data_IF_316116378113
#
_entry.id   IF_316116378113
#
_cell.length_a   1.000
_cell.length_b   1.000
_cell.length_c   1.000
_cell.angle_alpha   90.00
_cell.angle_beta   90.00
_cell.angle_gamma   90.00
#
_symmetry.space_group_name_H-M   'P 1'
#
loop_
_entity.id
_entity.type
_entity.pdbx_description
1 polymer ?
#
# COMPACT_ATOMS: atom_id res chain seq x y z
N UNK A 1 48.78 -57.74 23.20
CA UNK A 1 50.41 -57.40 22.71
C UNK A 1 50.23 -57.40 21.23
N UNK A 2 50.57 -56.37 20.59
CA UNK A 2 52.08 -55.35 20.68
C UNK A 2 51.91 -54.25 20.68
N UNK A 3 52.54 -53.57 21.19
CA UNK A 3 52.46 -51.38 21.22
C UNK A 3 53.53 -50.97 20.31
N UNK A 4 53.50 -50.32 19.71
CA UNK A 4 54.38 -49.19 18.43
C UNK A 4 53.62 -48.25 18.07
N UNK A 5 54.16 -47.15 19.42
CA UNK A 5 55.00 -46.03 19.91
C UNK A 5 54.85 -44.99 19.08
N UNK A 6 54.53 -43.44 19.23
CA UNK A 6 54.40 -42.09 18.41
C UNK A 6 56.28 -41.44 18.31
N UNK A 7 55.67 -40.64 17.53
CA UNK A 7 57.33 -39.78 18.42
C UNK A 7 56.49 -38.19 17.69
N UNK A 8 57.56 -37.19 18.59
CA UNK A 8 57.03 -36.33 19.50
C UNK A 8 57.29 -34.43 19.68
N UNK A 9 56.70 -34.49 20.51
CA UNK A 9 57.00 -33.43 21.57
C UNK A 9 57.11 -32.17 20.53
N UNK A 10 56.87 -30.48 21.09
CA UNK A 10 56.71 -29.87 22.11
C UNK A 10 56.42 -28.14 22.39
N UNK A 11 55.82 -28.36 23.28
CA UNK A 11 55.28 -26.88 24.10
C UNK A 11 56.40 -26.21 23.85
N UNK A 12 55.51 -24.69 23.93
CA UNK A 12 56.12 -23.51 24.54
C UNK A 12 55.56 -21.66 24.22
N UNK A 13 54.58 -21.28 24.42
CA UNK A 13 54.08 -20.82 25.78
C UNK A 13 54.40 -19.27 25.32
N UNK A 14 53.27 -18.37 26.45
CA UNK A 14 53.56 -16.56 26.55
C UNK A 14 52.26 -16.26 25.82
N UNK A 15 50.84 -16.28 25.83
CA UNK A 15 50.48 -14.97 26.82
C UNK A 15 51.50 -13.66 26.59
N UNK A 16 50.19 -12.81 25.96
CA UNK A 16 50.26 -11.47 25.78
C UNK A 16 48.72 -11.06 26.47
N UNK A 17 49.00 -10.36 27.42
CA UNK A 17 47.83 -9.78 27.83
C UNK A 17 48.06 -8.02 27.50
N UNK A 18 47.25 -7.71 27.00
CA UNK A 18 46.41 -6.10 27.22
C UNK A 18 45.79 -5.82 25.66
N UNK A 19 44.80 -5.32 26.27
CA UNK A 19 44.31 -4.23 24.80
C UNK A 19 42.54 -4.48 25.18
N UNK A 20 41.62 -4.11 25.84
CA UNK A 20 40.66 -3.47 26.52
C UNK A 20 40.15 -2.65 25.28
N UNK A 21 39.27 -2.87 24.78
CA UNK A 21 38.38 -1.97 24.64
C UNK A 21 37.06 -1.93 24.40
N UNK A 22 36.64 -1.61 25.24
CA UNK A 22 35.06 -1.51 25.67
C UNK A 22 34.52 -0.96 24.68
N UNK A 23 33.43 -1.91 24.11
CA UNK A 23 31.82 -0.85 23.20
C UNK A 23 30.99 -2.29 24.03
N UNK A 24 30.53 -1.40 24.77
CA UNK A 24 28.78 -2.20 24.90
C UNK A 24 28.03 -0.81 24.50
N UNK A 25 27.30 -1.18 23.45
CA UNK A 25 26.00 -0.15 23.27
C UNK A 25 25.25 -0.59 22.52
N UNK A 26 24.37 -1.44 22.92
CA UNK A 26 23.20 -1.80 22.82
C UNK A 26 22.29 -1.32 21.20
N UNK A 27 22.26 -2.38 20.50
CA UNK A 27 21.67 -2.05 19.35
C UNK A 27 20.27 -2.78 19.32
N UNK A 28 19.36 -2.39 19.88
CA UNK A 28 17.99 -3.16 20.49
C UNK A 28 17.44 -2.06 19.04
N UNK A 29 17.64 -2.42 17.78
CA UNK A 29 16.95 -1.90 16.36
C UNK A 29 15.52 -2.19 16.38
N UNK A 30 14.91 -1.58 17.32
CA UNK A 30 13.20 -1.78 17.50
C UNK A 30 13.17 -1.43 15.83
N UNK A 31 12.24 -2.36 15.26
CA UNK A 31 11.60 -2.03 14.02
C UNK A 31 10.65 -1.41 15.13
N UNK A 32 10.53 0.36 14.28
CA UNK A 32 8.87 0.64 15.08
C UNK A 32 8.76 0.42 13.20
N UNK A 33 8.08 -0.46 13.31
CA UNK A 33 7.05 -0.77 12.23
C UNK A 33 5.52 0.44 12.64
N UNK A 34 5.64 1.68 11.79
CA UNK A 34 4.49 2.67 12.19
C UNK A 34 3.41 2.06 11.95
N UNK A 35 2.61 1.43 13.23
CA UNK A 35 1.22 1.32 13.29
C UNK A 35 0.33 2.15 11.95
N UNK A 36 0.36 2.40 10.45
CA UNK A 36 -0.70 2.72 9.70
C UNK A 36 -1.94 2.50 10.46
N UNK A 37 -2.05 4.21 11.30
CA UNK A 37 -3.51 4.64 11.48
C UNK A 37 -4.47 4.58 10.14
N UNK A 38 -5.45 3.60 10.57
CA UNK A 38 -6.40 3.62 9.29
C UNK A 38 -6.90 4.87 9.49
N UNK A 39 -7.08 5.21 8.62
CA UNK A 39 -8.02 6.50 8.35
C UNK A 39 -9.72 6.25 8.26
N UNK A 40 -10.15 7.21 9.19
CA UNK A 40 -11.58 7.21 9.28
C UNK A 40 -12.85 7.01 8.36
N UNK A 41 -11.87 7.48 7.35
CA UNK A 41 -12.37 7.21 5.81
C UNK A 41 -10.99 7.42 4.74
N UNK A 42 -11.27 6.49 3.78
CA UNK A 42 -10.05 6.33 3.12
C UNK A 42 -11.29 5.42 1.64
N UNK A 43 -10.44 6.08 0.91
CA UNK A 43 -11.09 5.44 -0.69
C UNK A 43 -9.88 4.62 -1.94
N UNK A 44 -10.60 3.95 -2.11
CA UNK A 44 -10.00 2.83 -3.74
C UNK A 44 -10.68 3.59 -4.61
N UNK A 45 -10.02 3.98 -5.92
CA UNK A 45 -11.16 3.79 -7.34
C UNK A 45 -10.52 2.94 -8.47
N UNK A 46 -11.02 2.14 -8.44
CA UNK A 46 -10.38 0.94 -9.62
C UNK A 46 -11.46 1.66 -10.82
N UNK A 47 -10.66 1.01 -12.11
CA UNK A 47 -11.18 1.46 -13.49
C UNK A 47 -11.11 0.44 -14.56
N UNK A 48 -12.04 0.62 -15.47
CA UNK A 48 -11.57 -0.65 -16.49
C UNK A 48 -12.25 0.16 -17.56
N UNK A 49 -12.00 0.37 -18.84
CA UNK A 49 -12.42 0.66 -20.21
C UNK A 49 -12.87 -0.33 -21.08
N UNK A 50 -13.79 0.05 -22.20
CA UNK A 50 -13.99 -0.41 -23.39
C UNK A 50 -14.25 -0.23 -23.98
N UNK A 51 -13.47 0.33 -25.24
CA UNK A 51 -12.62 1.19 -26.11
C UNK A 51 -13.19 0.48 -27.58
N UNK A 52 -13.83 1.16 -28.29
CA UNK A 52 -13.67 0.63 -30.25
C UNK A 52 -13.34 1.79 -31.07
N UNK A 53 -12.45 2.76 -30.19
CA UNK A 53 -11.48 3.64 -31.14
C UNK A 53 -12.78 4.92 -31.38
N UNK A 54 -13.83 5.22 -31.97
CA UNK A 54 -14.18 6.46 -31.58
C UNK A 54 -15.23 7.12 -31.09
N UNK A 55 -15.13 5.98 -29.44
CA UNK A 55 -15.69 6.19 -28.29
C UNK A 55 -15.38 4.94 -27.37
N UNK A 56 -15.32 5.50 -25.92
CA UNK A 56 -15.57 4.20 -25.02
C UNK A 56 -16.71 4.45 -23.67
N UNK A 57 -16.89 3.39 -23.19
CA UNK A 57 -17.69 3.05 -21.82
C UNK A 57 -15.99 3.02 -20.78
N UNK A 58 -16.14 3.65 -19.62
CA UNK A 58 -15.50 3.10 -18.31
C UNK A 58 -16.20 3.17 -17.03
N UNK A 59 -16.16 1.90 -17.09
CA UNK A 59 -16.77 1.02 -15.64
C UNK A 59 -15.93 1.82 -14.27
N UNK A 60 -16.40 2.36 -13.57
CA UNK A 60 -15.57 3.08 -12.28
C UNK A 60 -16.26 2.21 -11.40
N UNK A 61 -15.17 1.91 -10.08
CA UNK A 61 -15.96 1.07 -8.68
C UNK A 61 -14.93 1.94 -7.75
N UNK A 62 -16.09 2.14 -6.72
CA UNK A 62 -15.38 2.92 -5.32
C UNK A 62 -15.58 2.42 -4.40
N UNK A 63 -14.11 1.46 -3.73
CA UNK A 63 -14.34 0.97 -2.57
C UNK A 63 -13.73 1.89 -1.13
N UNK A 64 -14.62 1.47 -0.29
CA UNK A 64 -14.53 2.10 0.79
C UNK A 64 -13.29 1.33 1.61
N UNK A 65 -12.01 1.81 1.76
CA UNK A 65 -11.03 1.12 2.81
C UNK A 65 -10.54 1.29 3.75
N UNK A 66 -11.38 2.81 4.17
CA UNK A 66 -11.30 2.94 5.58
C UNK A 66 -12.13 2.22 6.81
N UNK A 67 -12.12 2.53 8.24
CA UNK A 67 -12.90 1.84 9.73
C UNK A 67 -14.46 2.70 9.26
N UNK A 68 -14.56 3.67 8.81
CA UNK A 68 -16.39 3.89 8.64
C UNK A 68 -17.12 3.86 8.07
N UNK A 69 -17.95 3.71 8.00
CA UNK A 69 -18.96 4.33 6.60
C UNK A 69 -18.83 5.44 5.91
N UNK A 70 -18.96 5.29 4.49
CA UNK A 70 -18.82 6.95 3.77
C UNK A 70 -20.20 7.17 3.90
N UNK A 71 -20.74 8.45 3.74
CA UNK A 71 -21.92 9.02 3.68
C UNK A 71 -22.18 9.99 2.92
N UNK A 72 -22.75 9.70 1.75
CA UNK A 72 -22.22 10.38 0.17
C UNK A 72 -21.13 10.32 -0.11
N UNK A 73 -20.83 10.55 -1.61
CA UNK A 73 -19.67 10.04 -2.24
C UNK A 73 -19.53 11.28 -3.42
N UNK A 74 -18.75 12.04 -3.71
CA UNK A 74 -18.60 12.31 -5.19
C UNK A 74 -17.06 12.11 -5.40
N UNK A 75 -16.81 11.41 -6.91
CA UNK A 75 -15.80 11.47 -7.37
C UNK A 75 -15.31 12.57 -8.51
N UNK A 76 -14.40 12.73 -8.75
CA UNK A 76 -13.33 14.21 -9.24
C UNK A 76 -12.72 13.48 -10.18
N UNK A 77 -12.48 13.19 -11.74
CA UNK A 77 -11.49 13.03 -12.03
C UNK A 77 -11.69 14.09 -13.65
N UNK A 78 -10.47 14.13 -14.13
CA UNK A 78 -10.21 14.63 -15.46
C UNK A 78 -9.60 13.79 -16.60
N UNK A 79 -9.71 13.94 -17.59
CA UNK A 79 -9.77 13.71 -18.68
C UNK A 79 -8.22 14.06 -19.43
N UNK A 80 -7.50 13.66 -19.85
CA UNK A 80 -6.06 13.41 -20.37
C UNK A 80 -6.16 14.12 -21.49
N UNK A 81 -6.82 14.28 -22.29
CA UNK A 81 -7.52 14.54 -23.61
C UNK A 81 -8.91 15.68 -23.28
N UNK A 82 -9.61 15.76 -24.91
CA UNK A 82 -10.16 16.22 -25.21
C UNK A 82 -11.91 15.44 -25.16
N UNK A 83 -11.80 14.50 -24.45
CA UNK A 83 -12.70 13.32 -24.29
C UNK A 83 -14.21 14.56 -23.62
N UNK A 84 -15.24 13.85 -24.43
CA UNK A 84 -16.48 14.04 -23.84
C UNK A 84 -17.39 13.50 -23.30
N UNK A 85 -17.94 13.75 -22.00
CA UNK A 85 -18.80 12.60 -21.35
C UNK A 85 -19.89 12.87 -22.25
N UNK A 86 -20.67 11.49 -22.30
CA UNK A 86 -22.04 11.69 -23.37
C UNK A 86 -22.72 11.28 -22.32
N UNK A 87 -23.25 10.43 -21.33
CA UNK A 87 -23.92 9.95 -20.18
C UNK A 87 -23.08 8.74 -19.35
N UNK A 88 -24.30 8.59 -18.49
CA UNK A 88 -23.92 8.08 -17.61
C UNK A 88 -24.84 7.32 -16.87
N UNK A 89 -24.57 6.11 -15.64
CA UNK A 89 -26.07 5.59 -14.92
C UNK A 89 -25.24 5.42 -13.55
N UNK A 90 -25.76 4.72 -12.51
CA UNK A 90 -25.54 4.94 -11.44
C UNK A 90 -24.75 6.05 -10.66
N UNK A 91 -25.09 7.10 -11.05
CA UNK A 91 -24.16 8.68 -10.50
C UNK A 91 -25.22 9.49 -11.45
N UNK A 92 -25.09 11.05 -10.64
CA UNK A 92 -24.79 11.52 -11.26
C UNK A 92 -23.75 12.62 -11.87
N UNK A 93 -24.00 12.37 -12.72
CA UNK A 93 -22.60 12.88 -14.07
C UNK A 93 -22.71 14.19 -14.75
N UNK A 94 -21.49 15.17 -14.42
CA UNK A 94 -21.48 16.71 -14.96
C UNK A 94 -19.97 16.34 -15.67
N UNK A 95 -19.42 17.43 -16.76
CA UNK A 95 -18.21 17.70 -16.88
C UNK A 95 -18.05 19.35 -17.14
N UNK A 96 -16.96 20.09 -16.43
CA UNK A 96 -16.37 21.21 -16.80
C UNK A 96 -15.13 21.25 -17.60
N UNK A 97 -14.91 21.75 -18.86
CA UNK A 97 -13.90 21.66 -19.10
C UNK A 97 -13.64 20.21 -19.10
N UNK A 98 -12.22 19.18 -18.91
CA UNK A 98 -11.64 18.15 -18.88
C UNK A 98 -12.24 17.74 -17.74
N UNK A 99 -12.81 17.99 -16.70
CA UNK A 99 -12.89 17.52 -15.21
C UNK A 99 -14.83 16.87 -15.53
N UNK A 100 -14.77 15.83 -15.03
CA UNK A 100 -15.78 14.94 -14.74
C UNK A 100 -15.96 14.98 -13.15
N UNK A 101 -17.38 15.57 -12.86
CA UNK A 101 -17.93 14.91 -11.38
C UNK A 101 -18.71 14.36 -11.34
N UNK A 102 -18.59 13.32 -10.47
CA UNK A 102 -19.81 11.90 -10.27
C UNK A 102 -20.35 11.97 -9.50
N UNK A 103 -21.40 12.40 -8.37
CA UNK A 103 -21.81 12.11 -7.23
C UNK A 103 -22.79 11.24 -7.25
N UNK A 104 -23.17 10.28 -5.76
CA UNK A 104 -24.48 9.64 -5.36
C UNK A 104 -25.66 10.28 -5.91
N UNK A 105 -26.44 8.62 -6.68
CA UNK A 105 -27.98 8.95 -6.80
C UNK A 105 -29.33 8.92 -5.34
N UNK A 106 -28.39 9.20 -4.24
CA UNK A 106 -28.81 8.82 -2.92
C UNK A 106 -28.89 7.94 -2.99
N UNK A 107 -29.31 6.35 -3.27
CA UNK A 107 -29.49 5.10 -3.26
C UNK A 107 -28.57 4.30 -2.95
N UNK A 108 -27.20 4.81 -3.77
CA UNK A 108 -25.91 4.24 -3.42
C UNK A 108 -25.07 5.39 -3.00
N UNK A 109 -25.18 6.54 -2.11
CA UNK A 109 -24.90 7.04 -1.35
C UNK A 109 -24.19 6.56 -0.38
N UNK A 110 -24.42 5.47 0.85
CA UNK A 110 -23.57 4.68 2.14
C UNK A 110 -22.92 3.61 1.20
N UNK A 111 -21.48 3.98 1.42
CA UNK A 111 -20.43 2.65 1.34
C UNK A 111 -19.79 2.33 2.94
N UNK A 112 -20.06 1.23 3.15
CA UNK A 112 -19.36 0.66 4.33
C UNK A 112 -18.38 0.46 4.20
N UNK A 113 -17.69 0.06 5.24
CA UNK A 113 -15.88 -0.28 5.16
C UNK A 113 -15.60 -1.50 4.23
N UNK A 114 -14.94 -1.80 3.67
CA UNK A 114 -14.41 -2.93 2.13
C UNK A 114 -15.80 -2.87 1.86
N UNK A 115 -16.62 -2.32 1.54
CA UNK A 115 -18.03 -2.35 0.53
C UNK A 115 -17.68 -1.19 -0.92
N UNK A 116 -18.59 -1.36 -1.95
CA UNK A 116 -17.84 -0.72 -3.49
C UNK A 116 -19.39 -0.65 -3.98
N UNK A 117 -19.17 0.67 -4.81
CA UNK A 117 -19.97 1.04 -5.59
C UNK A 117 -19.83 1.16 -6.69
#
# INVERSE_FOLDING_TARGET
MSRTTPPPRRRRGALFSAGVLAATALGAGGLTQGTAAAADFACEVGYSTNDWGSGFTADLTITNTGSTAASGWTLTYAYAGNQRLSQGWDGVWSQSGQTVTVEDTGWNGTIAPGASV
#
